data_IF_831200757613
#
_entry.id   IF_831200757613
#
_cell.length_a   1.000
_cell.length_b   1.000
_cell.length_c   1.000
_cell.angle_alpha   90.00
_cell.angle_beta   90.00
_cell.angle_gamma   90.00
#
_symmetry.space_group_name_H-M   'P 1'
#
loop_
_entity.id
_entity.type
_entity.pdbx_description
1 polymer ?
#
# COMPACT_ATOMS: atom_id res chain seq x y z
N UNK A 1 3.40 4.38 -13.11
CA UNK A 1 2.92 5.01 -14.70
C UNK A 1 2.24 6.28 -14.04
N UNK A 2 1.06 6.21 -13.77
CA UNK A 2 0.64 7.75 -13.66
C UNK A 2 0.74 8.68 -12.51
N UNK A 3 1.49 8.50 -12.05
CA UNK A 3 2.80 9.50 -11.42
C UNK A 3 3.54 10.00 -12.09
N UNK A 4 4.43 9.19 -12.98
CA UNK A 4 5.52 9.40 -13.45
C UNK A 4 5.21 10.45 -15.37
N UNK A 5 3.48 9.81 -15.60
CA UNK A 5 3.29 10.79 -16.51
C UNK A 5 2.78 12.17 -15.76
N UNK A 6 2.09 12.02 -14.82
CA UNK A 6 1.49 13.50 -14.38
C UNK A 6 2.73 14.51 -13.88
N UNK A 7 4.30 13.86 -13.69
CA UNK A 7 5.34 14.88 -12.94
C UNK A 7 6.68 13.85 -13.44
N UNK A 8 6.39 14.11 -14.89
CA UNK A 8 7.65 13.90 -15.44
C UNK A 8 9.03 13.76 -14.76
N UNK A 9 9.10 15.29 -14.20
CA UNK A 9 10.58 16.01 -13.79
C UNK A 9 10.47 15.27 -12.34
N UNK A 10 9.91 14.10 -12.06
CA UNK A 10 9.75 13.56 -10.62
C UNK A 10 10.64 12.28 -10.32
N UNK A 11 11.93 12.22 -9.47
CA UNK A 11 12.15 10.63 -9.62
C UNK A 11 11.36 10.31 -8.31
N UNK A 12 10.95 8.53 -8.94
CA UNK A 12 9.58 7.72 -7.76
C UNK A 12 10.93 7.24 -7.08
N UNK A 13 11.04 7.34 -5.92
CA UNK A 13 11.94 6.28 -4.86
C UNK A 13 10.73 5.63 -4.37
N UNK A 14 10.97 4.15 -4.59
CA UNK A 14 9.99 2.88 -4.46
C UNK A 14 10.91 2.37 -3.53
N UNK A 15 10.40 2.09 -2.11
CA UNK A 15 11.00 1.98 -0.55
C UNK A 15 10.29 0.74 -0.41
N UNK A 16 11.01 -0.56 0.22
CA UNK A 16 10.17 -1.94 0.79
C UNK A 16 11.23 -2.37 1.79
N UNK A 17 10.95 -3.27 2.63
CA UNK A 17 10.81 -4.04 3.68
C UNK A 17 11.74 -4.85 3.59
N UNK A 18 11.56 -6.13 2.36
CA UNK A 18 11.87 -7.06 2.11
C UNK A 18 12.67 -7.67 1.06
N UNK A 19 13.74 -8.37 0.99
CA UNK A 19 14.47 -8.66 -0.29
C UNK A 19 13.48 -9.21 -1.52
N UNK A 20 12.11 -9.99 -1.60
CA UNK A 20 11.50 -10.16 -2.63
C UNK A 20 10.53 -9.03 -3.37
N UNK A 21 10.37 -8.19 -1.93
CA UNK A 21 9.63 -7.04 -2.58
C UNK A 21 10.41 -6.00 -3.55
N UNK A 22 11.90 -5.41 -3.03
CA UNK A 22 12.64 -5.15 -4.16
C UNK A 22 12.92 -6.03 -5.47
N UNK A 23 13.01 -7.08 -5.20
CA UNK A 23 13.53 -8.27 -6.80
C UNK A 23 12.38 -7.88 -7.25
N UNK A 24 10.84 -7.90 -6.72
CA UNK A 24 9.85 -7.66 -7.72
C UNK A 24 9.62 -6.01 -8.28
N UNK A 25 10.33 -5.21 -7.57
CA UNK A 25 10.01 -4.09 -7.68
C UNK A 25 11.07 -3.65 -9.02
N UNK A 26 12.13 -4.20 -9.07
CA UNK A 26 13.31 -4.20 -10.18
C UNK A 26 12.24 -4.69 -11.24
N UNK A 27 11.97 -6.38 -11.35
CA UNK A 27 10.93 -6.94 -12.20
C UNK A 27 10.35 -5.91 -13.06
N UNK A 28 10.08 -5.45 -12.15
CA UNK A 28 8.51 -4.13 -13.02
C UNK A 28 9.05 -3.31 -13.55
N UNK A 29 9.87 -2.31 -12.41
CA UNK A 29 10.01 -1.47 -12.61
C UNK A 29 11.75 -0.84 -13.88
N UNK A 30 12.57 -1.63 -13.33
CA UNK A 30 14.08 -1.69 -13.60
C UNK A 30 14.17 -0.58 -13.21
N UNK A 31 15.35 0.22 -14.30
CA UNK A 31 15.58 1.36 -13.39
C UNK A 31 15.05 3.08 -13.99
N UNK A 32 13.57 2.32 -13.98
CA UNK A 32 12.87 3.72 -13.92
C UNK A 32 12.62 4.35 -12.29
N UNK A 33 12.79 3.96 -11.53
CA UNK A 33 12.42 3.99 -10.23
C UNK A 33 13.77 3.88 -9.49
N UNK A 34 14.09 5.08 -8.13
CA UNK A 34 15.26 4.72 -7.68
C UNK A 34 14.40 3.38 -6.50
N UNK A 35 15.53 2.48 -6.29
CA UNK A 35 14.86 1.61 -5.08
C UNK A 35 15.84 1.25 -3.89
N UNK A 36 15.03 1.69 -2.69
CA UNK A 36 15.72 1.61 -1.43
C UNK A 36 15.19 0.63 -0.70
N UNK A 37 15.97 0.49 0.77
CA UNK A 37 14.86 -0.23 1.82
C UNK A 37 14.24 1.37 3.06
N UNK A 38 13.09 0.88 3.09
CA UNK A 38 12.48 1.60 4.10
C UNK A 38 13.79 1.33 5.08
N UNK A 39 14.12 2.31 6.14
CA UNK A 39 14.60 2.76 7.19
C UNK A 39 14.05 1.79 8.20
N UNK A 40 14.83 1.08 9.61
CA UNK A 40 13.78 0.85 10.26
C UNK A 40 13.09 1.90 11.12
N UNK A 41 11.73 1.89 11.99
CA UNK A 41 11.33 3.13 12.29
C UNK A 41 12.01 3.64 13.45
N UNK A 42 13.25 4.07 13.76
CA UNK A 42 14.05 4.76 14.75
C UNK A 42 14.05 6.00 14.35
N UNK A 43 14.16 7.08 15.35
CA UNK A 43 14.22 8.52 14.60
C UNK A 43 15.52 8.86 14.02
N UNK A 44 16.71 8.50 14.63
CA UNK A 44 17.96 8.58 13.92
C UNK A 44 18.08 7.69 12.77
N UNK A 45 17.30 6.98 12.36
CA UNK A 45 17.61 5.81 10.88
C UNK A 45 16.69 6.85 9.60
N UNK A 46 14.94 7.15 10.41
CA UNK A 46 14.23 8.06 10.20
C UNK A 46 15.68 9.20 9.43
N UNK A 47 15.73 9.83 10.35
CA UNK A 47 16.39 11.48 9.85
C UNK A 47 17.41 11.42 9.40
N UNK A 48 18.40 10.16 8.75
CA UNK A 48 19.13 9.87 7.79
C UNK A 48 18.52 9.66 6.46
N UNK A 49 17.07 9.09 6.24
CA UNK A 49 16.70 8.60 5.19
C UNK A 49 16.11 10.13 4.53
N UNK A 50 15.26 10.84 5.34
CA UNK A 50 15.03 12.15 4.86
C UNK A 50 16.01 13.04 4.95
N UNK A 51 16.89 12.92 5.21
CA UNK A 51 18.58 14.00 5.11
C UNK A 51 18.82 13.36 3.63
N UNK A 52 18.73 12.24 3.16
CA UNK A 52 19.80 11.40 2.44
C UNK A 52 18.73 12.15 1.02
N UNK A 53 17.45 11.32 0.64
CA UNK A 53 16.92 11.38 -0.07
C UNK A 53 15.82 12.49 -0.55
N UNK A 54 15.58 13.79 0.82
CA UNK A 54 15.25 14.79 0.67
C UNK A 54 14.00 14.56 -0.20
N UNK A 55 12.55 13.63 -0.03
CA UNK A 55 11.27 13.92 -1.10
C UNK A 55 10.48 14.90 -0.47
N UNK A 56 10.06 15.28 -1.73
CA UNK A 56 9.12 16.58 -1.92
C UNK A 56 8.05 16.00 -1.22
N UNK A 57 7.78 14.55 -1.48
CA UNK A 57 6.04 13.90 -1.29
C UNK A 57 6.13 12.61 -0.86
N UNK A 58 5.77 11.99 0.06
CA UNK A 58 5.34 11.09 0.52
C UNK A 58 4.40 10.04 0.37
N UNK A 59 4.13 8.91 -0.09
CA UNK A 59 2.58 7.93 -0.31
C UNK A 59 3.01 6.83 0.01
N UNK A 60 2.14 6.53 1.27
CA UNK A 60 2.08 5.21 2.47
C UNK A 60 0.80 4.45 2.15
N UNK A 61 1.40 3.16 1.45
CA UNK A 61 -0.13 1.83 1.05
C UNK A 61 -0.49 1.59 1.99
N UNK A 62 -1.73 1.34 1.73
CA UNK A 62 -2.52 0.42 2.75
C UNK A 62 -2.47 1.01 4.18
N UNK A 63 -1.53 0.29 5.07
CA UNK A 63 -2.20 0.17 6.20
C UNK A 63 -0.36 0.57 7.07
N UNK A 64 0.20 0.73 6.40
CA UNK A 64 1.92 1.22 6.89
C UNK A 64 1.50 2.42 7.66
N UNK A 65 1.41 2.39 8.59
CA UNK A 65 1.64 3.46 9.41
C UNK A 65 2.79 3.30 10.75
N UNK A 66 4.38 3.88 10.31
CA UNK A 66 4.99 4.15 10.83
C UNK A 66 5.45 5.38 11.49
N UNK A 67 5.42 5.59 12.98
CA UNK A 67 4.87 6.45 13.81
C UNK A 67 6.50 7.42 13.83
N UNK A 68 7.59 7.18 14.05
CA UNK A 68 8.69 7.56 13.76
C UNK A 68 9.04 8.79 12.13
N UNK A 69 8.43 7.48 10.79
CA UNK A 69 8.84 8.02 9.27
C UNK A 69 7.70 8.77 9.52
N UNK A 70 6.44 8.88 9.92
CA UNK A 70 5.70 10.28 9.67
C UNK A 70 6.23 10.85 10.81
N UNK A 71 6.69 10.90 12.20
CA UNK A 71 7.19 12.34 12.56
C UNK A 71 8.39 13.07 12.10
N UNK A 72 9.18 11.96 11.34
CA UNK A 72 10.05 12.29 10.60
C UNK A 72 9.60 13.32 9.32
N UNK A 73 9.02 12.35 8.38
CA UNK A 73 8.09 13.07 7.79
C UNK A 73 7.64 14.63 7.83
N UNK A 74 7.04 15.03 9.55
CA UNK A 74 6.36 16.57 9.41
C UNK A 74 7.50 16.95 9.68
N UNK A 75 8.49 16.64 10.39
CA UNK A 75 9.85 17.09 10.71
C UNK A 75 10.20 17.83 9.90
N UNK A 76 10.63 17.13 8.23
CA UNK A 76 11.35 17.55 7.19
C UNK A 76 10.21 18.48 6.21
N UNK A 77 9.11 18.75 7.01
CA UNK A 77 8.13 19.34 6.11
C UNK A 77 7.51 18.80 4.57
N UNK A 78 7.76 17.06 4.47
CA UNK A 78 7.14 15.94 3.72
C UNK A 78 5.93 16.18 3.55
N UNK A 79 5.00 16.16 2.97
CA UNK A 79 3.59 15.95 3.01
C UNK A 79 3.52 14.47 2.74
N UNK A 80 2.38 14.07 3.38
CA UNK A 80 2.53 12.44 3.34
C UNK A 80 1.03 11.69 3.28
N UNK A 81 0.83 11.24 2.57
CA UNK A 81 -0.88 10.63 1.89
C UNK A 81 -0.79 9.35 2.16
N UNK A 82 -1.76 8.63 2.89
CA UNK A 82 -2.29 7.29 2.65
C UNK A 82 -3.04 6.91 1.77
N UNK A 83 -2.46 6.03 0.75
CA UNK A 83 -3.11 5.76 -0.23
C UNK A 83 -3.76 4.12 -0.32
N UNK A 84 -5.02 3.50 -0.92
CA UNK A 84 -5.77 2.68 0.05
C UNK A 84 -5.75 2.15 0.36
N UNK A 85 -5.81 3.18 1.60
CA UNK A 85 -6.12 3.12 3.24
C UNK A 85 -7.22 1.91 3.80
N UNK A 86 -6.84 1.02 3.96
CA UNK A 86 -7.53 -0.34 4.86
C UNK A 86 -7.17 -0.07 5.88
N UNK A 87 -8.45 -0.84 7.31
CA UNK A 87 -8.22 -0.79 8.41
C UNK A 87 -9.25 -1.64 9.43
N UNK A 88 -8.87 -2.83 9.35
CA UNK A 88 -9.46 -3.93 10.14
C UNK A 88 -10.23 -3.52 11.71
N UNK A 89 -11.71 -3.38 11.98
CA UNK A 89 -11.79 -3.14 13.29
C UNK A 89 -10.97 -3.95 13.92
N UNK A 90 -10.20 -4.90 14.40
CA UNK A 90 -9.30 -5.71 15.10
C UNK A 90 -8.32 -4.35 15.26
N UNK A 91 -7.57 -4.31 13.90
CA UNK A 91 -6.61 -3.02 14.07
C UNK A 91 -6.92 -1.62 14.56
N UNK A 92 -8.32 -1.38 14.29
CA UNK A 92 -8.36 0.14 14.92
C UNK A 92 -8.70 -0.23 16.01
N UNK A 93 -9.37 -1.06 16.68
CA UNK A 93 -9.20 -1.74 18.27
C UNK A 93 -7.83 -1.55 19.00
N UNK A 94 -6.75 -2.14 18.18
CA UNK A 94 -5.69 -2.43 19.01
C UNK A 94 -5.00 -1.02 18.68
N UNK A 95 -5.13 -0.05 17.97
CA UNK A 95 -4.22 1.25 17.56
C UNK A 95 -4.92 2.19 18.76
N UNK A 96 -6.25 2.08 18.85
CA UNK A 96 -7.15 2.89 19.99
C UNK A 96 -6.46 2.61 21.43
N UNK A 97 -5.80 1.35 21.72
CA UNK A 97 -5.33 2.03 23.31
C UNK A 97 -3.85 1.83 23.36
N UNK A 98 -3.80 2.61 21.92
CA UNK A 98 -2.26 2.99 22.31
C UNK A 98 -2.27 4.60 21.57
N UNK A 99 -3.29 4.90 21.49
CA UNK A 99 -4.11 6.57 21.26
C UNK A 99 -2.93 7.61 21.19
N UNK A 100 -2.17 7.86 22.36
CA UNK A 100 -1.45 8.82 22.48
C UNK A 100 -0.18 8.83 22.05
N UNK A 101 0.20 8.03 21.57
CA UNK A 101 1.40 7.09 20.63
C UNK A 101 1.13 7.58 19.11
N UNK A 102 0.09 6.70 18.50
CA UNK A 102 -0.65 6.46 17.52
C UNK A 102 -1.31 7.59 16.53
N UNK A 103 -2.37 8.42 17.66
CA UNK A 103 -3.23 9.70 16.98
C UNK A 103 -2.25 10.81 16.35
N UNK A 104 -0.51 10.80 17.19
CA UNK A 104 -0.21 12.29 16.37
C UNK A 104 0.27 11.75 15.05
N UNK A 105 0.60 10.45 14.76
CA UNK A 105 1.24 9.46 13.47
C UNK A 105 0.22 9.90 12.70
N UNK A 106 -1.00 9.63 12.80
CA UNK A 106 -2.69 9.34 11.79
C UNK A 106 -2.77 10.98 11.43
N UNK A 107 -2.50 11.92 12.53
CA UNK A 107 -2.64 13.49 12.57
C UNK A 107 -1.36 14.12 12.02
N UNK A 108 -0.31 13.13 11.47
CA UNK A 108 0.52 13.84 10.64
C UNK A 108 0.48 13.53 9.26
N UNK A 109 -0.43 12.61 8.70
CA UNK A 109 -1.03 12.72 7.26
C UNK A 109 -1.69 13.76 6.45
N UNK A 110 -1.15 14.15 5.36
CA UNK A 110 -1.56 15.26 4.90
C UNK A 110 -3.13 14.82 4.06
N UNK A 111 -3.60 13.67 4.22
CA UNK A 111 -4.90 13.25 3.30
C UNK A 111 -4.73 11.47 3.40
N UNK A 112 -5.93 11.11 3.13
CA UNK A 112 -5.87 9.62 3.44
C UNK A 112 -7.10 9.26 2.20
N UNK A 113 -6.90 8.42 1.14
CA UNK A 113 -7.48 7.72 0.36
C UNK A 113 -8.20 6.40 0.51
N UNK A 114 -9.41 6.26 1.30
CA UNK A 114 -9.47 5.33 1.93
C UNK A 114 -10.37 4.28 1.11
N UNK A 115 -10.19 2.87 1.08
CA UNK A 115 -10.72 1.97 0.30
C UNK A 115 -12.20 1.65 0.48
N UNK A 116 -13.02 1.93 1.71
CA UNK A 116 -14.71 1.98 2.06
C UNK A 116 -14.67 3.09 2.97
N UNK A 117 -16.29 3.02 2.84
CA UNK A 117 -16.49 4.29 4.13
C UNK A 117 -16.45 3.83 5.74
N UNK A 118 -16.65 2.18 5.60
CA UNK A 118 -15.96 1.98 7.14
C UNK A 118 -14.61 2.22 7.41
N UNK A 119 -13.72 1.90 6.39
CA UNK A 119 -12.64 2.18 6.47
C UNK A 119 -12.19 3.51 6.70
N UNK A 120 -12.69 4.47 6.28
CA UNK A 120 -13.20 6.44 6.38
C UNK A 120 -13.10 6.55 7.68
N UNK A 121 -14.16 5.77 8.13
CA UNK A 121 -14.49 6.19 10.03
C UNK A 121 -13.65 5.84 10.91
N UNK A 122 -13.06 4.52 10.80
CA UNK A 122 -12.40 4.15 11.56
C UNK A 122 -10.69 4.87 11.52
N UNK A 123 -10.68 5.33 10.31
CA UNK A 123 -8.88 5.96 10.18
C UNK A 123 -8.99 7.62 10.59
N UNK A 124 -10.42 8.01 10.45
CA UNK A 124 -10.59 9.16 11.28
C UNK A 124 -10.77 9.01 12.33
N UNK A 125 -11.81 8.27 13.33
CA UNK A 125 -11.41 8.24 14.69
C UNK A 125 -10.21 8.09 15.03
N UNK A 126 -9.34 7.27 14.32
CA UNK A 126 -7.91 7.28 14.61
C UNK A 126 -6.84 8.99 14.79
N UNK A 127 -7.91 9.89 14.41
CA UNK A 127 -7.27 11.35 14.11
C UNK A 127 -6.35 11.37 12.84
N UNK A 128 -6.56 10.64 11.92
CA UNK A 128 -6.29 11.16 10.12
C UNK A 128 -6.75 11.97 10.16
N UNK A 129 -6.37 13.19 9.19
CA UNK A 129 -6.27 14.30 8.56
C UNK A 129 -7.99 14.12 7.09
N UNK A 130 -7.81 15.05 6.37
CA UNK A 130 -9.03 14.86 5.54
C UNK A 130 -8.63 13.50 4.59
N UNK A 131 -9.98 12.55 4.98
CA UNK A 131 -9.93 11.26 4.43
C UNK A 131 -10.98 11.31 3.52
N UNK A 132 -11.02 10.69 2.52
CA UNK A 132 -11.80 10.44 0.72
C UNK A 132 -12.24 8.63 0.58
N UNK A 133 -13.41 8.54 0.56
CA UNK A 133 -13.17 7.39 -0.49
C UNK A 133 -13.07 7.01 -1.56
N UNK A 134 -11.57 6.32 -1.80
CA UNK A 134 -11.44 5.89 -3.41
C UNK A 134 -11.81 4.66 -3.65
N UNK A 135 -11.93 3.90 -2.93
CA UNK A 135 -12.31 2.12 -3.60
C UNK A 135 -11.00 1.68 -3.25
N UNK A 136 -11.26 1.07 -4.02
CA UNK A 136 -10.01 -0.07 -3.78
C UNK A 136 -8.81 -0.73 -5.18
N UNK A 137 -7.63 0.07 -5.17
CA UNK A 137 -6.90 -0.07 -6.52
C UNK A 137 -6.58 -1.04 -7.38
N UNK A 138 -6.91 -2.09 -6.64
CA UNK A 138 -6.63 -3.80 -7.13
C UNK A 138 -7.82 -3.83 -8.28
N UNK A 139 -8.88 -2.88 -8.54
CA UNK A 139 -9.74 -3.29 -9.12
C UNK A 139 -9.21 -2.32 -10.66
N UNK A 140 -8.26 -1.47 -10.68
CA UNK A 140 -7.95 -0.65 -11.45
C UNK A 140 -6.68 -1.06 -12.39
N UNK A 141 -6.58 -2.18 -11.77
CA UNK A 141 -5.56 -3.06 -12.59
C UNK A 141 -6.48 -3.90 -13.68
N UNK A 142 -6.40 -3.77 -15.56
CA UNK A 142 -6.85 -4.91 -16.12
C UNK A 142 -6.36 -6.13 -16.17
N UNK A 143 -6.91 -7.08 -16.01
CA UNK A 143 -6.81 -8.72 -16.26
C UNK A 143 -5.64 -8.91 -16.98
N UNK A 144 -4.45 -9.70 -16.72
CA UNK A 144 -3.69 -9.82 -18.13
C UNK A 144 -4.42 -10.67 -19.39
N UNK A 145 -4.26 -10.27 -20.14
CA UNK A 145 -4.67 -10.58 -21.15
C UNK A 145 -4.11 -11.97 -21.65
N UNK A 146 -3.05 -12.53 -21.49
CA UNK A 146 -2.24 -13.75 -22.05
C UNK A 146 -2.89 -14.65 -20.79
N UNK A 147 -3.77 -14.42 -19.62
CA UNK A 147 -4.06 -14.77 -18.30
C UNK A 147 -5.83 -15.43 -18.50
N UNK A 148 -6.22 -14.24 -19.80
CA UNK A 148 -7.75 -14.57 -20.48
C UNK A 148 -8.07 -15.37 -21.80
N UNK A 149 -7.09 -15.30 -22.26
CA UNK A 149 -6.55 -16.30 -22.95
C UNK A 149 -6.67 -17.61 -22.72
N UNK A 150 -5.59 -17.69 -22.01
CA UNK A 150 -4.90 -19.22 -21.51
C UNK A 150 -6.76 -19.87 -20.81
N UNK A 151 -7.11 -19.18 -19.91
CA UNK A 151 -8.45 -19.38 -19.22
C UNK A 151 -9.28 -19.78 -20.31
N UNK A 152 -9.39 -19.00 -21.60
CA UNK A 152 -10.52 -19.64 -22.55
C UNK A 152 -9.75 -20.99 -23.19
N UNK A 153 -8.53 -21.31 -23.44
CA UNK A 153 -8.03 -22.49 -23.90
C UNK A 153 -8.61 -23.65 -22.97
N UNK A 154 -8.43 -23.64 -21.67
CA UNK A 154 -8.80 -24.83 -20.63
C UNK A 154 -10.22 -24.54 -20.63
N UNK A 155 -10.66 -23.75 -20.76
CA UNK A 155 -12.26 -24.21 -21.29
C UNK A 155 -12.76 -24.61 -22.52
N UNK A 156 -11.98 -25.14 -23.41
CA UNK A 156 -12.19 -25.69 -24.76
C UNK A 156 -12.76 -27.02 -24.13
N UNK A 157 -12.02 -27.73 -23.43
CA UNK A 157 -11.85 -29.20 -23.45
C UNK A 157 -12.86 -29.85 -22.29
N UNK A 158 -13.54 -28.87 -21.70
CA UNK A 158 -14.86 -28.38 -20.53
C UNK A 158 -16.11 -28.27 -21.31
N UNK A 159 -16.15 -27.89 -22.44
CA UNK A 159 -17.64 -27.75 -23.31
C UNK A 159 -18.80 -27.23 -22.44
N UNK A 160 -19.50 -27.65 -22.16
CA UNK A 160 -20.50 -26.78 -21.65
C UNK A 160 -21.07 -27.68 -20.29
N UNK A 161 -19.90 -28.09 -19.75
CA UNK A 161 -20.44 -29.15 -18.63
C UNK A 161 -20.21 -27.99 -17.28
N UNK A 162 -20.57 -28.42 -16.67
CA UNK A 162 -20.46 -27.22 -14.97
C UNK A 162 -18.85 -27.24 -14.45
N UNK A 163 -18.63 -25.82 -13.98
CA UNK A 163 -17.06 -25.95 -13.64
C UNK A 163 -17.63 -25.59 -12.30
N UNK A 164 -16.79 -26.26 -11.26
CA UNK A 164 -16.42 -25.80 -9.95
C UNK A 164 -14.91 -25.59 -9.89
N UNK A 165 -14.64 -24.36 -8.93
CA UNK A 165 -13.31 -23.93 -8.84
C UNK A 165 -12.87 -23.80 -7.76
N UNK A 166 -12.00 -24.61 -6.88
CA UNK A 166 -11.56 -24.10 -5.74
C UNK A 166 -10.11 -23.93 -6.13
N UNK A 167 -9.94 -22.18 -5.35
CA UNK A 167 -8.98 -21.69 -5.51
C UNK A 167 -8.25 -20.84 -4.04
N UNK A 168 -6.74 -21.00 -4.06
CA UNK A 168 -6.13 -20.63 -2.70
C UNK A 168 -6.36 -22.14 -1.49
N UNK A 169 -6.98 -23.00 -1.62
CA UNK A 169 -7.11 -24.13 -1.03
C UNK A 169 -5.48 -24.20 -0.52
N UNK A 170 -5.68 -24.78 0.89
CA UNK A 170 -4.63 -25.44 1.36
C UNK A 170 -4.87 -26.55 1.82
N UNK A 171 -3.50 -27.05 2.21
CA UNK A 171 -3.24 -28.60 2.47
C UNK A 171 -4.04 -29.14 3.28
N UNK A 172 -5.02 -30.12 2.91
CA UNK A 172 -6.39 -31.08 3.71
C UNK A 172 -7.40 -30.35 3.36
N UNK A 173 -7.86 -29.18 2.91
CA UNK A 173 -9.20 -28.28 2.02
C UNK A 173 -9.53 -28.90 0.78
N UNK A 174 -8.44 -29.84 0.82
CA UNK A 174 -9.73 -30.49 -0.47
C UNK A 174 -10.01 -31.80 -0.30
N UNK A 175 -9.35 -32.17 1.01
CA UNK A 175 -10.40 -33.79 1.17
C UNK A 175 -12.02 -33.54 1.80
N UNK A 176 -13.11 -33.80 0.74
CA UNK A 176 -13.89 -33.82 1.04
C UNK A 176 -14.92 -34.90 1.16
#
# INVERSE_FOLDING_TARGET
>A
EGLQVRWPEHCILLTGMTPTGREAGLQVYGDKVIQAYLPYDYPGAVGRFFRHFSPDFGVLMETEIWPNLLAGARRYKVPTVLANGRLSLRSARGYARFSALVRPAFAALSGVAAQTPRDAERLSALGAGPVEVCGNLKFDVPPPVGKITLGSEWKKPVGQRPIWLAASTREGEEVL
#
